data_IF_150219670620
#
_entry.id   IF_150219670620
#
_cell.length_a   1.000
_cell.length_b   1.000
_cell.length_c   1.000
_cell.angle_alpha   90.00
_cell.angle_beta   90.00
_cell.angle_gamma   90.00
#
_symmetry.space_group_name_H-M   'P 1'
#
loop_
_entity.id
_entity.type
_entity.pdbx_description
1 polymer ?
#
# COMPACT_ATOMS: atom_id res chain seq x y z
N UNK A 1 -35.03 6.01 0.96
CA UNK A 1 -33.60 5.36 -0.54
C UNK A 1 -32.84 6.41 0.27
N UNK A 2 -31.93 5.48 1.45
CA UNK A 2 -30.49 5.54 1.73
C UNK A 2 -29.79 5.01 1.27
N UNK A 3 -28.97 5.87 0.49
CA UNK A 3 -27.47 5.18 -0.42
C UNK A 3 -26.54 5.15 0.83
N UNK A 4 -26.46 3.41 0.74
CA UNK A 4 -25.19 3.38 1.37
C UNK A 4 -23.99 3.83 0.70
N UNK A 5 -23.39 4.69 1.94
CA UNK A 5 -21.99 4.71 1.27
C UNK A 5 -21.02 4.01 1.91
N UNK A 6 -20.71 3.11 0.11
CA UNK A 6 -19.92 2.19 0.96
C UNK A 6 -18.22 3.03 1.09
N UNK A 7 -18.32 2.35 2.32
CA UNK A 7 -16.68 2.77 2.79
C UNK A 7 -16.25 1.87 1.83
N UNK A 8 -15.12 2.57 1.18
CA UNK A 8 -13.52 2.04 0.71
C UNK A 8 -12.50 1.90 1.55
N UNK A 9 -12.54 1.13 2.65
CA UNK A 9 -11.57 0.96 3.73
C UNK A 9 -11.40 0.19 3.99
N UNK A 10 -10.44 -0.58 4.36
CA UNK A 10 -10.26 -2.18 5.06
C UNK A 10 -11.25 -1.84 6.22
N UNK A 11 -11.72 -2.67 6.45
CA UNK A 11 -12.53 -2.98 7.69
C UNK A 11 -11.85 -3.93 8.35
N UNK A 12 -11.25 -3.06 9.45
CA UNK A 12 -10.25 -3.80 10.70
C UNK A 12 -11.40 -4.22 12.01
N UNK A 13 -11.50 -5.33 11.73
CA UNK A 13 -12.41 -6.27 13.15
C UNK A 13 -11.78 -6.84 14.28
N UNK A 14 -11.30 -5.79 15.21
CA UNK A 14 -10.78 -6.85 16.38
C UNK A 14 -11.42 -8.51 16.64
N UNK A 15 -11.42 -9.44 17.32
CA UNK A 15 -12.37 -10.64 17.49
C UNK A 15 -13.49 -10.17 17.90
N UNK A 16 -13.42 -9.43 18.78
CA UNK A 16 -14.62 -9.64 19.47
C UNK A 16 -15.88 -8.54 18.28
N UNK A 17 -15.61 -7.66 17.44
CA UNK A 17 -16.40 -7.09 16.50
C UNK A 17 -16.76 -8.45 15.60
N UNK A 18 -15.83 -8.71 15.20
CA UNK A 18 -15.82 -9.99 14.17
C UNK A 18 -16.79 -11.03 14.87
N UNK A 19 -17.01 -11.44 16.32
CA UNK A 19 -17.73 -12.34 16.58
C UNK A 19 -19.31 -11.77 16.45
N UNK A 20 -19.56 -10.32 16.61
CA UNK A 20 -20.67 -9.04 16.59
C UNK A 20 -21.28 -9.48 15.55
N UNK A 21 -20.93 -9.32 13.94
CA UNK A 21 -20.70 -9.51 12.56
C UNK A 21 -20.46 -10.30 11.94
N UNK A 22 -20.37 -11.55 12.37
CA UNK A 22 -20.63 -12.72 11.80
C UNK A 22 -21.56 -12.73 10.90
N UNK A 23 -22.59 -12.96 11.31
CA UNK A 23 -23.78 -13.79 10.41
C UNK A 23 -24.08 -12.71 9.13
N UNK A 24 -23.65 -11.64 9.50
CA UNK A 24 -23.68 -10.42 8.40
C UNK A 24 -22.86 -10.47 7.49
N UNK A 25 -20.97 -10.74 8.04
CA UNK A 25 -20.46 -10.98 6.84
C UNK A 25 -20.69 -12.57 6.27
N UNK A 26 -20.92 -13.31 6.95
CA UNK A 26 -20.82 -14.85 6.24
C UNK A 26 -21.99 -14.74 5.42
N UNK A 27 -23.02 -14.09 5.22
CA UNK A 27 -24.29 -13.65 4.31
C UNK A 27 -23.81 -12.83 3.00
N UNK A 28 -22.64 -11.83 3.39
CA UNK A 28 -22.04 -11.18 2.12
C UNK A 28 -21.30 -11.94 1.17
N UNK A 29 -20.59 -12.55 2.16
CA UNK A 29 -19.81 -13.91 1.21
C UNK A 29 -20.68 -15.00 0.96
N UNK A 30 -22.27 -15.38 0.84
CA UNK A 30 -22.92 -16.66 1.02
C UNK A 30 -22.72 -17.09 -1.00
N UNK A 31 -22.71 -15.75 -2.02
CA UNK A 31 -21.98 -16.28 -3.59
C UNK A 31 -21.07 -16.93 -3.70
N UNK A 32 -19.86 -16.66 -2.99
CA UNK A 32 -18.17 -17.18 -3.07
C UNK A 32 -18.48 -18.90 -2.96
N UNK A 33 -18.51 -18.99 -4.15
CA UNK A 33 -18.67 -20.89 -3.89
C UNK A 33 -17.34 -21.70 -3.57
N UNK A 34 -16.11 -21.14 -3.43
CA UNK A 34 -14.97 -21.75 -3.39
C UNK A 34 -14.57 -21.11 -1.84
N UNK A 35 -15.47 -20.73 -0.60
CA UNK A 35 -15.21 -20.24 0.30
C UNK A 35 -16.89 -20.87 1.15
N UNK A 36 -16.22 -21.45 2.36
CA UNK A 36 -17.29 -22.55 3.15
C UNK A 36 -17.07 -21.72 4.77
N UNK A 37 -17.91 -20.50 5.20
CA UNK A 37 -17.52 -19.80 6.54
C UNK A 37 -18.70 -20.69 7.06
N UNK A 38 -17.89 -21.10 8.27
CA UNK A 38 -19.20 -22.52 9.23
C UNK A 38 -19.42 -21.32 10.70
N UNK A 39 -18.29 -20.98 11.04
CA UNK A 39 -17.18 -20.34 12.29
C UNK A 39 -16.85 -18.89 12.23
N UNK A 40 -16.82 -18.29 13.16
CA UNK A 40 -16.02 -16.80 13.57
C UNK A 40 -14.53 -17.56 13.36
N UNK A 41 -14.15 -18.38 14.15
CA UNK A 41 -12.92 -19.28 14.59
C UNK A 41 -12.54 -19.35 12.58
N UNK A 42 -13.25 -19.44 11.06
CA UNK A 42 -13.44 -19.27 10.22
C UNK A 42 -12.41 -18.09 9.51
N UNK A 43 -13.38 -17.30 10.28
CA UNK A 43 -13.08 -15.59 9.37
C UNK A 43 -11.47 -15.48 10.15
N UNK A 44 -10.95 -15.44 11.23
CA UNK A 44 -9.85 -15.80 12.34
C UNK A 44 -8.83 -16.03 11.80
N UNK A 45 -9.01 -17.50 11.16
CA UNK A 45 -8.01 -17.87 10.34
C UNK A 45 -7.84 -17.74 9.13
N UNK A 46 -8.49 -16.78 7.86
CA UNK A 46 -8.94 -16.34 6.97
C UNK A 46 -7.88 -15.23 6.61
N UNK A 47 -8.35 -14.52 7.82
CA UNK A 47 -7.31 -13.31 8.18
C UNK A 47 -6.02 -13.45 8.67
N UNK A 48 -5.75 -14.34 9.73
CA UNK A 48 -4.52 -14.91 9.71
C UNK A 48 -3.67 -14.96 8.46
N UNK A 49 -4.17 -16.15 7.41
CA UNK A 49 -3.48 -16.56 6.42
C UNK A 49 -3.31 -15.14 5.56
N UNK A 50 -4.37 -14.49 5.51
CA UNK A 50 -4.34 -13.30 4.78
C UNK A 50 -3.15 -12.01 5.58
N UNK A 51 -2.45 -11.62 6.76
CA UNK A 51 -1.83 -11.32 7.30
C UNK A 51 -0.62 -12.03 6.96
N UNK A 52 -0.53 -13.09 7.05
CA UNK A 52 0.83 -13.89 6.45
C UNK A 52 1.34 -13.80 5.21
N UNK A 53 0.42 -13.69 4.06
CA UNK A 53 0.42 -13.57 2.98
C UNK A 53 0.93 -11.65 2.82
N UNK A 54 0.72 -10.66 3.56
CA UNK A 54 1.26 -9.49 3.76
C UNK A 54 2.73 -9.29 4.30
N UNK A 55 3.60 -8.52 3.44
CA UNK A 55 5.01 -8.41 3.65
C UNK A 55 4.50 -7.25 4.59
N UNK A 56 5.33 -7.24 6.14
CA UNK A 56 5.02 -6.44 7.59
C UNK A 56 3.94 -6.27 7.82
N UNK A 57 3.06 -7.18 7.22
CA UNK A 57 1.35 -7.02 8.36
C UNK A 57 0.66 -6.22 7.63
N UNK A 58 0.94 -5.04 6.58
CA UNK A 58 -0.49 -4.39 5.88
C UNK A 58 -0.07 -4.12 4.38
N UNK A 59 1.26 -4.69 3.75
CA UNK A 59 1.51 -4.47 2.40
C UNK A 59 1.33 -5.67 1.75
N UNK A 60 0.12 -6.18 0.47
CA UNK A 60 0.50 -6.62 -0.47
C UNK A 60 1.99 -7.08 -1.26
N UNK A 61 3.11 -6.36 -1.40
CA UNK A 61 4.60 -6.67 -2.12
C UNK A 61 5.02 -5.57 -1.22
N UNK A 62 6.32 -5.50 -1.26
CA UNK A 62 7.64 -4.72 -1.47
C UNK A 62 7.22 -3.13 -2.50
N UNK A 63 6.70 -3.48 -2.89
CA UNK A 63 6.67 -2.43 -4.16
C UNK A 63 5.56 -1.77 -3.92
N UNK A 64 4.35 -2.38 -3.11
CA UNK A 64 3.29 -1.93 -2.74
C UNK A 64 3.75 -0.27 -1.34
N UNK A 65 4.31 -1.04 -0.53
CA UNK A 65 5.04 -0.81 0.30
C UNK A 65 5.48 0.73 -0.06
N UNK A 66 6.74 0.59 -0.81
CA UNK A 66 7.64 1.47 -1.64
C UNK A 66 6.69 2.29 -2.10
N UNK A 67 5.81 2.19 -2.93
CA UNK A 67 4.54 2.72 -3.61
C UNK A 67 3.46 3.76 -2.66
N UNK A 68 3.41 3.31 -1.64
CA UNK A 68 2.62 4.04 -0.53
C UNK A 68 3.82 4.91 -0.06
N UNK A 69 5.10 4.84 0.71
CA UNK A 69 5.70 5.53 1.14
C UNK A 69 6.18 6.88 0.31
N UNK A 70 6.59 6.35 -1.23
CA UNK A 70 6.59 7.63 -2.10
C UNK A 70 4.88 8.50 -1.82
N UNK A 71 3.96 8.01 -2.46
CA UNK A 71 2.55 8.77 -2.41
C UNK A 71 2.68 9.64 -1.27
N UNK A 72 2.78 9.29 -0.03
CA UNK A 72 2.84 9.58 1.23
C UNK A 72 4.14 10.69 1.52
N UNK A 73 4.96 10.90 0.69
CA UNK A 73 6.62 11.63 0.92
C UNK A 73 6.07 12.77 1.82
N UNK A 74 6.82 12.45 2.90
CA UNK A 74 7.03 14.15 3.61
C UNK A 74 8.72 14.36 3.86
N UNK A 75 8.81 14.92 3.88
CA UNK A 75 10.57 15.55 4.01
C UNK A 75 11.10 14.80 5.33
N UNK A 76 12.04 14.04 5.32
CA UNK A 76 12.65 13.26 6.32
C UNK A 76 11.73 11.89 6.43
N UNK A 77 10.51 12.00 6.24
CA UNK A 77 9.35 11.00 7.35
C UNK A 77 9.86 9.27 6.67
N UNK A 78 10.49 9.10 5.71
CA UNK A 78 10.77 7.71 5.08
C UNK A 78 11.96 7.59 4.31
N UNK A 79 12.94 8.27 4.60
CA UNK A 79 14.36 8.24 4.21
C UNK A 79 14.95 6.83 4.41
N UNK A 80 14.82 6.35 5.33
CA UNK A 80 15.44 4.97 5.84
C UNK A 80 15.54 3.90 4.61
N UNK A 81 13.69 4.04 4.97
CA UNK A 81 12.98 2.97 3.96
C UNK A 81 13.13 2.80 2.64
N UNK A 82 13.13 4.13 2.11
CA UNK A 82 13.66 4.55 0.29
C UNK A 82 14.82 4.16 0.44
N UNK A 83 15.89 4.31 1.46
CA UNK A 83 17.17 3.62 1.09
C UNK A 83 17.62 5.35 0.62
N UNK A 84 17.49 6.40 1.06
CA UNK A 84 17.80 7.81 0.84
C UNK A 84 18.96 7.77 2.09
N UNK A 85 19.72 7.91 2.13
CA UNK A 85 20.94 7.93 3.12
C UNK A 85 21.74 9.54 2.69
N UNK A 86 22.12 10.09 4.03
CA UNK A 86 23.16 11.30 3.70
C UNK A 86 23.96 11.77 2.67
N UNK A 87 24.32 10.57 2.19
CA UNK A 87 25.22 10.43 0.91
C UNK A 87 24.43 11.14 -0.51
N UNK A 88 22.89 10.76 -0.71
CA UNK A 88 22.33 11.20 -1.06
C UNK A 88 21.92 12.83 -1.37
N UNK A 89 22.19 13.39 -0.70
CA UNK A 89 22.14 14.97 -0.16
C UNK A 89 23.11 15.60 -0.04
N UNK A 90 24.53 14.46 -0.39
CA UNK A 90 25.99 15.55 -0.90
C UNK A 90 25.99 15.32 -2.22
N UNK A 91 25.95 14.23 -2.72
CA UNK A 91 26.37 13.58 -4.26
C UNK A 91 24.95 13.56 -5.26
N UNK A 92 25.11 14.86 -5.92
CA UNK A 92 23.70 14.23 -6.83
C UNK A 92 23.83 13.60 -7.52
N UNK A 93 24.80 12.76 -7.79
CA UNK A 93 25.13 11.72 -8.70
C UNK A 93 24.33 10.21 -7.93
N UNK A 94 24.40 10.25 -7.11
CA UNK A 94 23.81 8.95 -6.24
C UNK A 94 22.08 9.66 -5.85
N UNK A 95 22.05 10.99 -5.75
CA UNK A 95 20.36 11.41 -6.08
C UNK A 95 19.88 10.89 -7.14
N UNK A 96 20.79 11.28 -8.25
CA UNK A 96 20.07 10.68 -9.85
C UNK A 96 19.77 9.37 -10.12
N UNK A 97 21.39 8.22 -9.31
CA UNK A 97 20.58 7.59 -9.66
C UNK A 97 19.60 6.87 -9.02
N UNK A 98 19.45 7.44 -7.29
CA UNK A 98 18.10 6.83 -6.61
C UNK A 98 16.77 7.20 -7.72
N UNK A 99 16.64 8.59 -8.11
CA UNK A 99 15.82 8.97 -9.16
C UNK A 99 15.44 7.90 -10.68
N UNK A 100 16.60 8.05 -10.86
CA UNK A 100 16.20 6.96 -12.06
C UNK A 100 15.71 5.48 -11.73
N UNK A 101 16.29 4.72 -10.83
CA UNK A 101 16.05 3.53 -10.28
C UNK A 101 14.80 3.47 -9.54
N UNK A 102 14.18 4.77 -8.94
CA UNK A 102 13.03 4.49 -8.80
C UNK A 102 11.86 4.94 -9.92
N UNK A 103 12.10 5.90 -10.90
CA UNK A 103 11.55 6.07 -12.25
C UNK A 103 11.75 4.69 -12.92
N UNK A 104 12.55 3.50 -12.83
CA UNK A 104 12.28 2.82 -13.88
C UNK A 104 11.25 1.56 -13.34
N UNK A 105 11.24 1.59 -12.11
CA UNK A 105 9.65 1.12 -11.55
C UNK A 105 8.85 1.29 -11.37
N UNK A 106 8.60 2.94 -11.21
CA UNK A 106 6.88 3.44 -11.22
C UNK A 106 6.83 4.60 -12.09
N UNK A 107 7.15 4.86 -13.16
CA UNK A 107 6.97 5.43 -14.34
C UNK A 107 5.68 5.29 -14.91
N UNK A 108 4.35 6.49 -14.94
CA UNK A 108 3.32 6.13 -15.01
C UNK A 108 3.04 5.22 -16.45
N UNK A 109 3.88 5.99 -17.47
CA UNK A 109 4.10 5.32 -19.05
C UNK A 109 4.01 3.96 -19.00
N UNK A 110 4.91 3.41 -17.92
CA UNK A 110 5.38 1.44 -18.12
C UNK A 110 4.44 1.28 -17.33
N UNK A 111 3.76 1.49 -16.21
CA UNK A 111 2.73 0.86 -16.22
C UNK A 111 1.20 1.34 -15.65
N UNK A 112 0.99 2.04 -17.06
CA UNK A 112 -0.64 2.31 -17.52
C UNK A 112 -1.56 1.33 -17.86
N UNK A 113 -1.40 0.13 -18.28
CA UNK A 113 -1.59 -1.49 -18.24
C UNK A 113 -2.18 -2.12 -17.03
N UNK A 114 -1.21 -1.68 -16.15
CA UNK A 114 -1.38 -2.41 -14.75
C UNK A 114 -2.58 -2.13 -14.20
N UNK A 115 -3.13 -3.15 -13.45
CA UNK A 115 -4.31 -2.72 -12.34
C UNK A 115 -3.82 -1.49 -11.91
N UNK A 116 -5.43 -0.74 -11.29
CA UNK A 116 -4.94 0.71 -10.59
C UNK A 116 -5.10 0.47 -9.39
N UNK A 117 -4.43 -0.65 -8.59
CA UNK A 117 -4.67 -0.68 -7.56
C UNK A 117 -2.76 0.21 -6.77
N UNK A 118 -2.50 0.84 -7.69
CA UNK A 118 -1.50 1.87 -7.37
C UNK A 118 -1.56 3.17 -8.20
N UNK A 119 -1.79 4.25 -7.06
CA UNK A 119 -1.81 5.69 -8.19
C UNK A 119 -0.02 6.04 -8.59
N UNK A 120 0.29 5.34 -9.63
CA UNK A 120 2.04 5.76 -10.18
C UNK A 120 1.98 7.35 -10.48
N UNK A 121 0.92 8.26 -10.88
CA UNK A 121 1.00 9.53 -11.08
C UNK A 121 1.46 10.45 -9.67
N UNK A 122 0.37 9.94 -8.29
CA UNK A 122 1.05 10.57 -7.39
C UNK A 122 2.40 9.79 -6.61
N UNK A 123 2.97 8.88 -6.99
CA UNK A 123 4.15 8.13 -6.74
C UNK A 123 4.92 8.79 -7.20
N UNK A 124 5.36 9.09 -8.44
CA UNK A 124 6.06 9.95 -9.76
C UNK A 124 6.43 11.37 -9.17
N UNK A 125 5.12 11.91 -8.45
CA UNK A 125 5.16 13.18 -8.20
C UNK A 125 5.71 12.95 -6.44
N UNK A 126 5.95 12.34 -5.52
CA UNK A 126 6.36 11.55 -4.76
C UNK A 126 8.33 11.32 -4.78
N UNK A 127 8.33 10.64 -5.86
CA UNK A 127 9.82 10.44 -6.47
C UNK A 127 10.51 11.78 -6.70
N UNK A 128 9.97 13.13 -7.16
CA UNK A 128 9.99 14.03 -7.56
C UNK A 128 10.76 15.05 -6.63
N UNK A 129 9.54 14.94 -5.55
CA UNK A 129 9.75 15.86 -4.49
C UNK A 129 10.66 15.31 -3.16
N UNK A 130 11.13 14.28 -2.71
CA UNK A 130 12.25 13.25 -2.72
C UNK A 130 13.79 13.95 -3.33
N UNK A 131 13.31 13.50 -4.86
CA UNK A 131 14.84 13.81 -5.03
C UNK A 131 14.77 15.19 -5.31
N UNK A 132 14.09 16.18 -5.17
CA UNK A 132 14.08 17.97 -5.48
C UNK A 132 14.63 18.01 -3.77
N UNK A 133 14.51 17.52 -2.80
CA UNK A 133 14.96 17.66 -1.82
C UNK A 133 16.68 17.32 -1.01
N UNK A 134 16.71 16.09 -2.12
CA UNK A 134 17.81 15.78 -2.00
C UNK A 134 19.59 16.45 -2.42
N UNK A 135 18.66 17.17 -4.13
CA UNK A 135 19.34 18.36 -4.25
C UNK A 135 19.21 19.45 -4.37
N UNK A 136 18.43 20.05 -3.10
CA UNK A 136 18.28 21.29 -2.69
C UNK A 136 17.38 22.14 -3.56
N UNK A 137 16.23 21.68 -4.24
CA UNK A 137 15.17 22.02 -4.97
C UNK A 137 13.93 22.27 -4.47
N UNK A 138 13.75 23.71 -4.20
CA UNK A 138 12.13 23.33 -3.01
C UNK A 138 11.47 23.85 -4.33
#
# INVERSE_FOLDING_TARGET
METKNKVEGWIYLNEEELNLQFEKIKYEFKDLTFLSIKSPNDLIALREYFNQCLIEGCFKSQRHKLAYLLSKYESGAFNEELGITRRHFVDSTLAKAWLVKMQKEFHPDKNKNIKKDIDFTKVSEGINRAYGEMVGKK
#
